data_IF_560672055109
#
_entry.id   IF_560672055109
#
_cell.length_a   1.000
_cell.length_b   1.000
_cell.length_c   1.000
_cell.angle_alpha   90.00
_cell.angle_beta   90.00
_cell.angle_gamma   90.00
#
_symmetry.space_group_name_H-M   'P 1'
#
loop_
_entity.id
_entity.type
_entity.pdbx_description
1 polymer ?
#
# COMPACT_ATOMS: atom_id res chain seq x y z
N UNK A 1 1.74 12.36 -13.70
CA UNK A 1 2.27 11.15 -12.77
C UNK A 1 1.15 10.49 -13.46
N UNK A 2 1.50 9.16 -13.78
CA UNK A 2 1.53 7.65 -14.48
C UNK A 2 1.19 6.42 -13.26
N UNK A 3 0.06 6.70 -13.02
CA UNK A 3 -0.38 5.20 -12.04
C UNK A 3 -0.41 3.89 -13.01
N UNK A 4 0.24 3.06 -12.63
CA UNK A 4 0.26 1.83 -13.27
C UNK A 4 -1.11 1.14 -13.53
N UNK A 5 -1.54 0.26 -14.57
CA UNK A 5 -2.58 -0.26 -14.17
C UNK A 5 -2.41 -1.61 -13.01
N UNK A 6 -3.91 -1.75 -12.12
CA UNK A 6 -4.31 -2.63 -11.47
C UNK A 6 -2.73 -3.54 -11.21
N UNK A 7 -2.76 -4.52 -12.12
CA UNK A 7 -1.71 -5.96 -11.87
C UNK A 7 -0.26 -5.45 -11.82
N UNK A 8 0.30 -4.57 -12.23
CA UNK A 8 1.40 -3.76 -12.35
C UNK A 8 1.65 -3.14 -11.09
N UNK A 9 0.16 -2.29 -10.52
CA UNK A 9 1.08 -1.50 -9.35
C UNK A 9 0.85 -2.31 -8.08
N UNK A 10 -0.22 -3.65 -8.24
CA UNK A 10 0.11 -4.22 -6.89
C UNK A 10 1.65 -4.87 -6.84
N UNK A 11 1.98 -5.18 -7.81
CA UNK A 11 3.61 -5.59 -8.03
C UNK A 11 4.39 -5.07 -7.38
N UNK A 12 4.76 -3.99 -7.96
CA UNK A 12 5.56 -2.68 -7.49
C UNK A 12 5.25 -2.23 -5.78
N UNK A 13 4.07 -2.21 -5.34
CA UNK A 13 3.66 -2.17 -3.91
C UNK A 13 4.27 -3.12 -2.83
N UNK A 14 3.77 -4.49 -3.73
CA UNK A 14 4.43 -5.86 -3.12
C UNK A 14 6.18 -5.89 -2.92
N UNK A 15 6.55 -5.24 -3.72
CA UNK A 15 8.08 -5.10 -3.91
C UNK A 15 8.44 -3.97 -3.09
N UNK A 16 7.48 -2.68 -3.13
CA UNK A 16 8.13 -1.80 -1.77
C UNK A 16 7.69 -2.66 -0.49
N UNK A 17 6.59 -3.01 0.16
CA UNK A 17 6.79 -3.17 1.19
C UNK A 17 7.08 -4.74 1.56
N UNK A 18 7.31 -5.38 0.68
CA UNK A 18 8.67 -6.38 0.98
C UNK A 18 10.34 -5.74 1.46
N UNK A 19 10.57 -4.72 0.66
CA UNK A 19 11.91 -3.86 0.96
C UNK A 19 11.71 -3.52 2.45
N UNK A 20 10.51 -3.32 2.54
CA UNK A 20 10.64 -1.88 3.84
C UNK A 20 10.11 -2.99 4.83
N UNK A 21 9.83 -3.85 4.96
CA UNK A 21 9.33 -5.04 5.74
C UNK A 21 10.64 -5.78 6.23
N UNK A 22 11.87 -6.02 5.37
CA UNK A 22 12.85 -6.53 5.38
C UNK A 22 12.04 -8.44 5.28
N UNK A 23 10.70 -8.40 4.57
CA UNK A 23 10.48 -9.91 4.10
C UNK A 23 10.86 -10.10 2.72
N UNK A 24 11.20 -11.62 2.09
CA UNK A 24 11.15 -11.63 0.73
C UNK A 24 10.03 -11.31 0.20
N UNK A 25 9.68 -11.08 -1.21
CA UNK A 25 8.34 -10.22 -2.33
C UNK A 25 7.23 -11.62 -2.42
N UNK A 26 8.13 -12.67 -1.92
CA UNK A 26 7.07 -13.73 -2.12
C UNK A 26 6.14 -14.24 -0.94
N UNK A 27 6.59 -13.70 -0.26
CA UNK A 27 5.45 -13.17 1.50
C UNK A 27 4.51 -12.35 1.28
N UNK A 28 5.30 -11.09 0.85
CA UNK A 28 4.16 -9.88 0.51
C UNK A 28 3.03 -10.43 -0.18
N UNK A 29 1.80 -11.04 -0.46
CA UNK A 29 1.07 -11.01 -1.52
C UNK A 29 0.00 -10.14 -1.69
N UNK A 30 -0.71 -10.24 -2.61
CA UNK A 30 -1.50 -8.80 -2.84
C UNK A 30 -2.87 -9.14 -1.84
N UNK A 31 -3.32 -9.76 -0.96
CA UNK A 31 -4.36 -10.22 -0.46
C UNK A 31 -3.99 -10.55 1.53
N UNK A 32 -2.55 -10.41 1.46
CA UNK A 32 -1.68 -10.88 2.69
C UNK A 32 -2.26 -9.30 3.65
N UNK A 33 -2.72 -9.75 5.03
CA UNK A 33 -3.16 -8.89 5.87
C UNK A 33 -2.08 -8.13 6.38
N UNK A 34 -1.69 -7.23 6.60
CA UNK A 34 -0.64 -6.36 7.07
C UNK A 34 -0.04 -6.64 8.93
N UNK A 35 -1.35 -6.72 9.28
CA UNK A 35 -1.52 -6.76 10.77
C UNK A 35 -1.65 -8.05 11.27
N UNK A 36 -2.32 -8.98 10.87
CA UNK A 36 -3.14 -10.32 10.74
C UNK A 36 -2.11 -11.00 9.83
N UNK A 37 -1.37 -11.35 9.02
CA UNK A 37 -0.69 -12.05 8.38
C UNK A 37 0.85 -11.65 8.91
N UNK A 38 1.20 -10.46 8.41
CA UNK A 38 2.74 -10.10 8.35
C UNK A 38 3.30 -9.59 9.51
N UNK A 39 2.30 -9.13 10.60
CA UNK A 39 2.65 -8.97 12.21
C UNK A 39 3.26 -7.25 12.17
N UNK A 40 2.44 -6.78 11.09
CA UNK A 40 2.59 -5.11 10.92
C UNK A 40 2.13 -4.19 11.90
N UNK A 41 2.37 -3.81 12.63
CA UNK A 41 1.69 -2.97 13.65
C UNK A 41 1.08 -1.85 12.93
N UNK A 42 -0.16 -1.46 13.60
CA UNK A 42 -1.33 -0.33 12.87
C UNK A 42 -0.55 0.88 12.75
N UNK A 43 0.45 1.51 13.32
CA UNK A 43 1.16 2.63 13.38
C UNK A 43 2.26 2.45 12.03
N UNK A 44 3.00 1.75 11.79
CA UNK A 44 3.81 1.22 11.09
C UNK A 44 3.31 1.40 9.93
N UNK A 45 2.01 0.31 9.70
CA UNK A 45 1.41 0.26 8.38
C UNK A 45 0.90 1.56 7.73
N UNK A 46 0.19 2.66 8.74
CA UNK A 46 -0.42 3.75 8.07
C UNK A 46 1.19 4.39 7.98
N UNK A 47 1.98 4.61 8.36
CA UNK A 47 3.82 5.37 7.67
C UNK A 47 3.96 4.67 6.65
N UNK A 48 4.35 3.09 6.23
CA UNK A 48 3.96 2.40 4.95
C UNK A 48 3.71 3.10 3.82
N UNK A 49 1.99 3.41 4.12
CA UNK A 49 1.22 3.67 3.71
C UNK A 49 0.89 5.52 3.13
N UNK A 50 1.65 6.14 3.61
CA UNK A 50 1.73 7.37 3.40
C UNK A 50 3.10 7.37 2.77
N UNK A 51 4.06 6.84 2.95
CA UNK A 51 5.48 6.56 1.72
C UNK A 51 5.02 5.82 0.70
N UNK A 52 3.86 5.08 0.54
CA UNK A 52 3.29 3.80 -1.01
C UNK A 52 2.66 5.27 -1.45
N UNK A 53 1.77 6.03 -0.87
CA UNK A 53 1.22 7.37 -1.70
C UNK A 53 1.63 8.57 -1.97
N UNK A 54 3.17 8.47 -1.19
CA UNK A 54 3.78 9.40 -1.25
C UNK A 54 4.65 9.38 -2.92
N UNK A 55 5.25 8.26 -3.10
CA UNK A 55 5.47 7.66 -4.43
C UNK A 55 4.53 7.69 -5.99
N UNK A 56 3.29 7.61 -5.51
CA UNK A 56 2.21 8.54 -6.53
C UNK A 56 1.71 9.57 -5.85
N UNK A 57 2.48 10.62 -5.29
CA UNK A 57 1.87 11.94 -5.41
C UNK A 57 0.55 12.38 -4.56
N UNK A 58 0.36 11.17 -3.24
CA UNK A 58 -0.78 11.29 -2.87
C UNK A 58 -0.44 11.60 -1.53
N UNK A 59 0.39 12.50 -0.92
CA UNK A 59 0.88 12.70 0.08
C UNK A 59 -0.06 12.78 1.18
N UNK A 60 -1.30 13.83 0.23
CA UNK A 60 -1.93 14.73 1.32
C UNK A 60 -3.61 14.25 2.26
N UNK A 61 -3.35 12.87 1.23
CA UNK A 61 -4.63 11.94 1.70
C UNK A 61 -4.57 11.07 3.37
N UNK A 62 -3.30 11.06 3.66
CA UNK A 62 -2.59 9.94 4.81
C UNK A 62 -3.48 10.72 5.53
N UNK A 63 -3.51 11.95 6.34
CA UNK A 63 -4.44 12.25 7.05
C UNK A 63 -6.25 11.97 7.60
N UNK A 64 -6.23 11.23 6.63
CA UNK A 64 -7.53 10.70 7.03
C UNK A 64 -7.90 9.68 7.24
N UNK A 65 -6.34 8.46 6.80
CA UNK A 65 -6.62 6.71 6.60
C UNK A 65 -6.62 6.43 7.50
N UNK A 66 -7.34 4.96 7.96
CA UNK A 66 -6.77 3.91 9.09
C UNK A 66 -6.37 3.20 8.63
N UNK A 67 -5.28 2.32 9.13
CA UNK A 67 -4.37 1.09 9.08
C UNK A 67 -5.77 -0.47 8.55
N UNK A 68 -6.89 -0.22 9.37
CA UNK A 68 -7.49 -1.18 8.78
C UNK A 68 -8.54 -1.42 7.63
N UNK A 69 -8.49 -0.09 7.22
CA UNK A 69 -9.36 0.18 5.73
C UNK A 69 -8.69 -0.46 4.64
N UNK A 70 -7.06 -0.37 4.95
CA UNK A 70 -5.77 -0.52 3.63
C UNK A 70 -5.20 -1.17 4.42
N UNK A 71 -5.94 -2.54 5.06
CA UNK A 71 -4.96 -3.89 5.53
C UNK A 71 -4.34 -4.77 4.65
N UNK A 72 -4.78 -4.55 3.33
CA UNK A 72 -3.97 -5.70 2.35
C UNK A 72 -3.36 -4.86 1.13
N UNK A 73 -2.75 -5.03 0.58
CA UNK A 73 -1.95 -4.56 -0.84
C UNK A 73 -2.83 -3.98 -2.09
N UNK A 74 -3.69 -5.05 -1.93
CA UNK A 74 -4.86 -5.23 -2.93
C UNK A 74 -6.20 -3.61 -2.44
N UNK A 75 -5.79 -3.71 -1.34
CA UNK A 75 -6.69 -2.35 -0.74
C UNK A 75 -6.11 -1.10 -0.88
N UNK A 76 -4.58 -0.73 -0.54
CA UNK A 76 -3.61 0.17 -1.44
C UNK A 76 -4.01 0.10 -2.62
N UNK A 77 -3.62 -0.48 -3.05
CA UNK A 77 -3.37 -0.46 -4.82
C UNK A 77 -5.21 0.07 -5.39
N UNK A 78 -6.14 -0.02 -4.72
CA UNK A 78 -7.03 0.01 -4.83
C UNK A 78 -7.89 1.37 -4.91
N UNK A 79 -6.77 2.41 -3.37
CA UNK A 79 -7.16 3.31 -2.90
C UNK A 79 -6.15 4.25 -3.90
N UNK A 80 -4.99 3.98 -4.07
CA UNK A 80 -4.36 4.99 -5.21
C UNK A 80 -5.06 4.90 -6.88
N UNK A 81 -5.69 3.74 -7.41
CA UNK A 81 -6.23 4.37 -8.48
C UNK A 81 -7.59 5.23 -8.05
N UNK A 82 -8.07 4.46 -7.44
CA UNK A 82 -9.58 5.77 -7.42
C UNK A 82 -8.94 6.52 -6.87
N UNK A 83 -7.91 7.23 -6.19
CA UNK A 83 -7.62 8.54 -6.12
C UNK A 83 -6.68 9.27 -7.74
N UNK A 84 -6.30 8.38 -8.65
CA UNK A 84 -6.19 8.77 -10.12
C UNK A 84 -7.67 8.80 -10.90
N UNK A 85 -8.26 8.10 -10.85
CA UNK A 85 -9.41 8.57 -11.07
C UNK A 85 -9.86 10.01 -11.02
N UNK A 86 -10.16 10.45 -9.61
CA UNK A 86 -10.77 11.55 -9.17
C UNK A 86 -9.75 12.59 -9.49
N UNK A 87 -8.74 12.87 -10.14
CA UNK A 87 -7.85 13.31 -10.84
C UNK A 87 -7.94 13.83 -12.17
#
# INVERSE_FOLDING_TARGET
MHVPPKEKLIEELREFYASELEYPVDVVTADSEFEAELGVDSLHQITLLGWALERYGFSDVIDGLRAPEYATVTAVADLVLSLAEDR
#
